data_IF_761497901704
#
_entry.id   IF_761497901704
#
_cell.length_a   1.000
_cell.length_b   1.000
_cell.length_c   1.000
_cell.angle_alpha   90.00
_cell.angle_beta   90.00
_cell.angle_gamma   90.00
#
_symmetry.space_group_name_H-M   'P 1'
#
loop_
_entity.id
_entity.type
_entity.pdbx_description
1 polymer ?
#
# COMPACT_ATOMS: atom_id res chain seq x y z
N UNK A 1 -3.25 -15.87 14.04
CA UNK A 1 -3.26 -15.06 13.08
C UNK A 1 -2.16 -14.14 13.83
N UNK A 2 -1.03 -13.74 13.39
CA UNK A 2 -0.17 -12.72 13.60
C UNK A 2 -0.58 -11.45 13.33
N UNK A 3 -0.54 -10.22 14.64
CA UNK A 3 -1.47 -8.86 14.28
C UNK A 3 -0.10 -8.44 13.75
N UNK A 4 0.14 -7.77 12.42
CA UNK A 4 1.17 -6.41 11.93
C UNK A 4 1.88 -6.08 13.04
N UNK A 5 1.66 -5.88 14.21
CA UNK A 5 2.31 -5.33 15.41
C UNK A 5 3.25 -6.39 15.82
N UNK A 6 2.78 -7.58 16.06
CA UNK A 6 3.66 -8.90 16.18
C UNK A 6 4.38 -9.37 14.99
N UNK A 7 4.50 -9.78 14.32
CA UNK A 7 5.14 -9.75 13.04
C UNK A 7 6.01 -8.56 12.83
N UNK A 8 5.72 -7.30 13.02
CA UNK A 8 7.33 -6.13 13.22
C UNK A 8 7.76 -6.48 14.67
N UNK A 9 7.43 -6.87 15.86
CA UNK A 9 8.28 -7.11 16.85
C UNK A 9 9.32 -8.57 16.36
N UNK A 10 8.90 -9.31 15.94
CA UNK A 10 9.21 -10.74 15.38
C UNK A 10 10.95 -10.04 14.88
N UNK A 11 10.39 -9.04 13.86
CA UNK A 11 11.14 -9.25 13.08
C UNK A 11 12.80 -7.95 13.55
N UNK A 12 12.08 -7.40 14.43
CA UNK A 12 13.05 -6.39 15.18
C UNK A 12 14.13 -6.96 16.14
N UNK A 13 13.30 -8.55 16.61
CA UNK A 13 14.27 -9.65 17.30
C UNK A 13 15.32 -9.90 16.60
N UNK A 14 15.41 -10.28 15.48
CA UNK A 14 16.46 -10.99 14.42
C UNK A 14 17.63 -10.48 14.46
N UNK A 15 18.65 -10.90 14.34
CA UNK A 15 19.87 -11.04 14.16
C UNK A 15 20.04 -10.32 12.87
N UNK A 16 21.47 -9.60 12.52
CA UNK A 16 21.45 -8.83 11.40
C UNK A 16 21.72 -9.74 10.28
N UNK A 17 21.79 -10.64 10.42
CA UNK A 17 22.08 -12.00 8.93
C UNK A 17 20.51 -12.23 8.39
N UNK A 18 20.03 -12.90 10.10
CA UNK A 18 19.02 -13.14 9.73
C UNK A 18 17.79 -12.07 9.01
N UNK A 19 18.00 -11.11 9.69
CA UNK A 19 16.83 -9.65 8.82
C UNK A 19 17.51 -9.43 6.97
N UNK A 20 19.00 -9.82 6.99
CA UNK A 20 19.16 -9.48 5.51
C UNK A 20 18.58 -10.73 4.54
N UNK A 21 18.63 -12.07 5.12
CA UNK A 21 18.01 -12.82 4.67
C UNK A 21 16.88 -12.83 4.53
N UNK A 22 16.03 -12.20 5.56
CA UNK A 22 14.52 -11.80 5.20
C UNK A 22 14.40 -11.00 4.22
N UNK A 23 14.80 -9.53 4.53
CA UNK A 23 15.02 -8.47 3.09
C UNK A 23 15.19 -9.58 1.93
N UNK A 24 15.73 -10.10 1.91
CA UNK A 24 16.31 -10.73 0.49
C UNK A 24 14.67 -11.80 -0.09
N UNK A 25 14.51 -12.46 0.42
CA UNK A 25 13.24 -13.32 0.53
C UNK A 25 12.32 -12.17 0.28
N UNK A 26 11.63 -11.26 1.14
CA UNK A 26 10.77 -10.22 0.81
C UNK A 26 10.78 -9.88 -0.32
N UNK A 27 11.67 -9.11 -1.25
CA UNK A 27 12.67 -7.99 -2.15
C UNK A 27 12.04 -9.65 -3.86
N UNK A 28 12.41 -10.56 -3.72
CA UNK A 28 12.00 -11.65 -4.39
C UNK A 28 11.09 -12.23 -4.36
N UNK A 29 10.18 -12.20 -3.64
CA UNK A 29 8.87 -12.75 -2.96
C UNK A 29 7.74 -11.36 -3.39
N UNK A 30 7.96 -11.08 -3.82
CA UNK A 30 7.13 -9.28 -3.72
C UNK A 30 6.86 -9.11 -4.94
N UNK A 31 5.20 -9.20 -5.81
CA UNK A 31 4.96 -9.27 -6.69
C UNK A 31 5.84 -7.74 -6.91
N UNK A 32 6.00 -7.66 -8.41
CA UNK A 32 6.85 -5.94 -8.95
C UNK A 32 5.57 -5.11 -8.76
N UNK A 33 6.24 -4.26 -7.79
CA UNK A 33 5.36 -2.73 -7.24
C UNK A 33 4.66 -2.40 -8.27
N UNK A 34 3.44 -2.19 -8.04
CA UNK A 34 2.47 -1.68 -9.09
C UNK A 34 3.16 -0.56 -9.69
N UNK A 35 3.57 -1.01 -10.82
CA UNK A 35 4.13 0.50 -11.32
C UNK A 35 2.70 1.52 -11.83
N UNK A 36 2.17 1.74 -10.98
CA UNK A 36 0.63 2.89 -10.99
C UNK A 36 -0.18 2.54 -11.89
N UNK A 37 -1.35 2.90 -11.95
CA UNK A 37 -2.87 2.11 -12.73
C UNK A 37 -2.44 2.27 -14.37
N UNK A 38 -2.50 1.32 -15.02
CA UNK A 38 -3.00 1.00 -16.83
C UNK A 38 -2.82 2.58 -17.23
N UNK A 39 -2.49 3.20 -18.10
CA UNK A 39 -2.77 4.09 -18.97
C UNK A 39 -4.37 4.44 -19.00
N UNK A 40 -5.17 3.33 -19.63
CA UNK A 40 -6.43 3.11 -19.55
C UNK A 40 -7.27 3.16 -17.94
N UNK A 41 -6.47 3.02 -17.43
CA UNK A 41 -7.39 3.51 -16.12
C UNK A 41 -7.53 4.70 -15.67
N UNK A 42 -6.19 5.15 -15.60
CA UNK A 42 -5.78 6.58 -15.86
C UNK A 42 -7.18 7.31 -17.28
N UNK A 43 -7.11 7.09 -18.12
CA UNK A 43 -7.82 7.54 -18.75
C UNK A 43 -9.78 7.27 -18.38
N UNK A 44 -9.86 6.31 -17.99
CA UNK A 44 -11.18 5.98 -17.32
C UNK A 44 -11.19 6.99 -16.46
N UNK A 45 -10.95 7.39 -15.30
CA UNK A 45 -10.95 7.67 -13.81
C UNK A 45 -10.92 9.01 -14.60
N UNK A 46 -9.91 9.57 -15.14
CA UNK A 46 -10.39 11.20 -15.94
C UNK A 46 -11.60 11.72 -16.28
N UNK A 47 -12.38 10.74 -17.14
CA UNK A 47 -13.67 10.70 -17.79
C UNK A 47 -15.02 10.23 -16.47
N UNK A 48 -14.84 9.62 -15.52
CA UNK A 48 -15.72 9.24 -14.85
C UNK A 48 -15.72 10.73 -13.92
N UNK A 49 -14.23 11.42 -13.35
CA UNK A 49 -14.77 12.74 -13.16
C UNK A 49 -15.37 14.17 -13.93
N UNK A 50 -14.83 13.71 -14.74
CA UNK A 50 -15.70 14.80 -15.76
C UNK A 50 -16.94 14.48 -15.89
N UNK A 51 -17.06 13.45 -16.31
CA UNK A 51 -19.01 12.92 -15.95
C UNK A 51 -19.59 13.48 -14.94
N UNK A 52 -18.70 13.50 -13.82
CA UNK A 52 -19.44 14.05 -12.40
C UNK A 52 -20.01 12.41 -11.83
N UNK A 53 -19.32 11.12 -12.66
CA UNK A 53 -19.41 9.83 -11.80
C UNK A 53 -18.97 9.25 -10.82
N UNK A 54 -17.81 10.06 -10.31
CA UNK A 54 -17.34 10.32 -8.94
C UNK A 54 -17.63 11.71 -7.98
N UNK A 55 -17.61 11.28 -7.03
CA UNK A 55 -17.43 12.20 -5.61
C UNK A 55 -15.80 12.24 -5.51
N UNK A 56 -15.70 13.34 -5.32
CA UNK A 56 -13.93 13.87 -4.88
C UNK A 56 -14.66 13.89 -3.38
N UNK A 57 -13.55 13.55 -2.30
CA UNK A 57 -13.51 13.64 -0.99
C UNK A 57 -12.35 14.39 -1.04
N UNK A 58 -12.46 15.01 0.33
CA UNK A 58 -11.37 16.24 0.81
C UNK A 58 -10.41 15.09 1.61
N UNK A 59 -9.20 16.24 1.39
CA UNK A 59 -8.44 15.63 2.68
C UNK A 59 -8.75 14.89 3.82
N UNK A 60 -9.48 15.97 4.20
CA UNK A 60 -10.31 15.43 5.74
C UNK A 60 -10.99 13.80 6.06
N UNK A 61 -11.62 13.91 4.87
CA UNK A 61 -12.45 13.07 4.97
C UNK A 61 -11.80 11.60 4.52
N UNK A 62 -10.42 11.99 3.64
CA UNK A 62 -9.74 10.60 3.26
C UNK A 62 -8.96 9.90 4.78
N UNK A 63 -7.91 10.94 5.74
CA UNK A 63 -7.79 11.02 6.41
C UNK A 63 -8.56 10.36 7.70
N UNK A 64 -10.04 10.59 8.05
CA UNK A 64 -10.59 9.91 8.35
C UNK A 64 -11.16 8.52 8.28
N UNK A 65 -11.13 8.23 6.93
CA UNK A 65 -11.50 7.36 6.39
C UNK A 65 -10.25 6.08 6.47
N UNK A 66 -8.76 6.22 6.62
CA UNK A 66 -7.63 5.62 6.92
C UNK A 66 -7.24 5.83 8.72
N UNK A 67 -8.41 6.01 9.46
CA UNK A 67 -7.91 6.21 10.75
C UNK A 67 -6.84 7.11 11.47
N UNK A 68 -6.68 7.95 10.69
CA UNK A 68 -5.47 9.23 10.99
C UNK A 68 -5.88 10.86 10.83
N UNK A 69 -6.91 10.58 11.28
CA UNK A 69 -7.91 11.67 12.27
C UNK A 69 -7.10 12.79 12.89
#
# INVERSE_FOLDING_TARGET
>A
MSDLLEVRKSADDLSAEDKAGLIAHLLASLPHPPLGPKDHEIDRREKEMDEGSVTPISHTDFLDQIGRA
#
